data_IF_498196227122
#
_entry.id   IF_498196227122
#
_cell.length_a   1.000
_cell.length_b   1.000
_cell.length_c   1.000
_cell.angle_alpha   90.00
_cell.angle_beta   90.00
_cell.angle_gamma   90.00
#
_symmetry.space_group_name_H-M   'P 1'
#
loop_
_entity.id
_entity.type
_entity.pdbx_description
1 polymer ?
#
# COMPACT_ATOMS: atom_id res chain seq x y z
N UNK A 1 5.75 -5.58 -9.65
CA UNK A 1 5.34 -5.69 -10.93
C UNK A 1 5.79 -4.43 -11.70
N UNK A 2 6.27 -4.72 -12.35
CA UNK A 2 7.05 -3.84 -13.21
C UNK A 2 5.72 -3.00 -14.44
N UNK A 3 5.41 -2.36 -14.04
CA UNK A 3 4.38 -1.53 -15.17
C UNK A 3 4.22 0.13 -14.71
N UNK A 4 5.29 0.44 -15.78
CA UNK A 4 5.55 1.64 -16.15
C UNK A 4 4.22 2.78 -15.97
N UNK A 5 2.46 2.67 -16.96
CA UNK A 5 1.63 2.82 -16.93
C UNK A 5 1.03 3.19 -15.90
N UNK A 6 1.02 2.12 -15.36
CA UNK A 6 0.31 2.33 -13.85
C UNK A 6 0.82 2.69 -13.17
N UNK A 7 2.62 2.44 -12.74
CA UNK A 7 3.33 3.60 -12.15
C UNK A 7 2.69 4.99 -12.21
N UNK A 8 3.14 5.46 -13.71
CA UNK A 8 2.61 6.64 -13.98
C UNK A 8 1.06 7.15 -13.68
N UNK A 9 0.38 6.39 -13.64
CA UNK A 9 -1.04 6.60 -12.99
C UNK A 9 -1.10 6.60 -11.71
N UNK A 10 -0.37 5.96 -10.84
CA UNK A 10 0.21 6.34 -9.61
C UNK A 10 0.43 7.64 -9.06
N UNK A 11 1.61 7.98 -9.61
CA UNK A 11 2.10 9.24 -9.17
C UNK A 11 1.92 10.33 -9.84
N UNK A 12 0.84 10.42 -11.79
CA UNK A 12 0.17 11.94 -11.51
C UNK A 12 -1.23 11.78 -12.17
N UNK A 13 -1.56 10.52 -12.07
CA UNK A 13 -2.88 9.98 -12.74
C UNK A 13 -4.24 10.02 -11.60
N UNK A 14 -5.22 9.81 -11.83
CA UNK A 14 -5.95 8.75 -10.82
C UNK A 14 -6.30 7.60 -11.21
N UNK A 15 -5.36 7.02 -10.10
CA UNK A 15 -5.47 5.28 -10.01
C UNK A 15 -6.89 5.12 -9.76
N UNK A 16 -7.56 5.47 -9.20
CA UNK A 16 -9.09 5.38 -8.88
C UNK A 16 -9.89 4.82 -10.19
N UNK A 17 -10.01 6.16 -11.07
CA UNK A 17 -10.39 6.34 -12.64
C UNK A 17 -9.39 5.20 -13.50
N UNK A 18 -8.40 5.02 -13.42
CA UNK A 18 -7.81 3.67 -14.25
C UNK A 18 -8.47 2.55 -14.10
N UNK A 19 -8.64 2.21 -12.43
CA UNK A 19 -9.47 0.77 -11.85
C UNK A 19 -10.74 0.66 -12.89
N UNK A 20 -11.51 1.99 -12.65
CA UNK A 20 -12.71 2.18 -12.96
C UNK A 20 -13.35 1.59 -14.22
N UNK A 21 -12.06 2.18 -15.36
CA UNK A 21 -12.40 1.82 -17.02
C UNK A 21 -11.70 0.19 -17.15
N UNK A 22 -10.66 -0.16 -16.13
CA UNK A 22 -9.94 -1.51 -16.32
C UNK A 22 -11.12 -3.01 -15.74
N UNK A 23 -11.95 -2.29 -14.08
CA UNK A 23 -12.87 -3.19 -14.41
C UNK A 23 -14.34 -3.11 -15.16
N UNK A 24 -14.37 -2.11 -15.55
CA UNK A 24 -15.90 -1.77 -16.30
C UNK A 24 -16.76 -1.25 -15.82
N UNK A 25 -16.66 -0.38 -14.56
CA UNK A 25 -17.28 0.03 -13.37
C UNK A 25 -18.11 1.21 -13.81
N UNK A 26 -19.28 1.63 -13.06
CA UNK A 26 -20.21 2.99 -13.19
C UNK A 26 -19.31 4.04 -13.00
N UNK A 27 -19.11 3.71 -11.77
CA UNK A 27 -18.55 4.88 -11.02
C UNK A 27 -17.23 4.85 -9.88
N UNK A 28 -16.49 6.10 -10.06
CA UNK A 28 -14.91 6.23 -8.96
C UNK A 28 -15.26 5.34 -8.17
N UNK A 29 -16.69 5.55 -7.33
CA UNK A 29 -16.98 4.69 -5.91
C UNK A 29 -16.69 3.79 -5.85
N UNK A 30 -17.68 3.00 -6.53
CA UNK A 30 -17.14 1.53 -7.07
C UNK A 30 -15.87 1.19 -7.14
N UNK A 31 -14.74 1.56 -8.00
CA UNK A 31 -13.69 1.06 -8.19
C UNK A 31 -12.70 1.43 -6.80
N UNK A 32 -13.00 2.23 -6.30
CA UNK A 32 -12.74 2.69 -4.64
C UNK A 32 -12.49 1.14 -3.97
N UNK A 33 -14.17 0.95 -3.78
CA UNK A 33 -14.67 -0.10 -2.89
C UNK A 33 -13.99 -1.33 -3.50
N UNK A 34 -14.54 -1.45 -5.05
CA UNK A 34 -14.01 -2.48 -5.69
C UNK A 34 -12.53 -3.03 -5.21
N UNK A 35 -11.46 -2.03 -5.74
CA UNK A 35 -10.17 -2.50 -5.74
C UNK A 35 -9.20 -2.65 -4.50
N UNK A 36 -10.01 -2.03 -3.34
CA UNK A 36 -10.08 -2.96 -1.91
C UNK A 36 -10.24 -3.97 -1.31
N UNK A 37 -11.84 -4.16 -1.98
CA UNK A 37 -12.01 -5.78 -1.99
C UNK A 37 -11.07 -6.79 -2.53
N UNK A 38 -11.22 -6.51 -3.63
CA UNK A 38 -10.15 -7.48 -5.06
C UNK A 38 -9.02 -7.94 -4.47
N UNK A 39 -8.22 -6.52 -3.33
CA UNK A 39 -6.63 -6.77 -3.09
C UNK A 39 -6.84 -7.49 -1.83
N UNK A 40 -7.94 -7.51 -0.28
CA UNK A 40 -7.88 -8.22 0.53
C UNK A 40 -8.88 -9.44 0.24
N UNK A 41 -9.17 -10.08 -1.44
CA UNK A 41 -8.84 -11.50 -1.27
C UNK A 41 -10.75 -11.79 -1.68
N UNK A 42 -11.24 -10.58 -1.53
CA UNK A 42 -13.29 -11.10 -1.67
C UNK A 42 -13.20 -11.76 -2.89
N UNK A 43 -14.14 -13.04 -2.56
CA UNK A 43 -14.87 -13.83 -3.66
C UNK A 43 -16.07 -13.33 -4.42
N UNK A 44 -16.21 -13.67 -5.83
CA UNK A 44 -17.31 -12.63 -6.86
C UNK A 44 -18.64 -12.61 -6.04
N UNK A 45 -19.51 -13.31 -5.15
CA UNK A 45 -20.45 -12.99 -4.47
C UNK A 45 -20.09 -11.36 -3.78
N UNK A 46 -19.12 -11.17 -3.13
CA UNK A 46 -18.73 -10.16 -1.89
C UNK A 46 -18.71 -9.25 -3.09
N UNK A 47 -17.59 -8.75 -4.48
CA UNK A 47 -17.12 -8.44 -5.72
C UNK A 47 -18.60 -7.97 -6.14
N UNK A 48 -19.56 -8.78 -6.18
CA UNK A 48 -21.28 -8.31 -6.83
C UNK A 48 -21.58 -7.25 -6.36
N UNK A 49 -22.08 -7.70 -4.16
CA UNK A 49 -22.50 -6.95 -3.57
C UNK A 49 -22.02 -5.26 -3.70
N UNK A 50 -20.87 -5.36 -4.47
CA UNK A 50 -20.04 -3.47 -4.43
C UNK A 50 -21.19 -3.26 -5.26
N UNK A 51 -21.56 -3.24 -6.65
CA UNK A 51 -22.39 -2.58 -7.46
C UNK A 51 -23.91 -3.25 -7.26
N UNK A 52 -24.20 -3.73 -6.18
CA UNK A 52 -25.37 -4.42 -5.84
C UNK A 52 -26.18 -5.30 -6.77
N UNK A 53 -25.28 -5.83 -7.41
CA UNK A 53 -25.44 -7.11 -8.14
C UNK A 53 -24.54 -8.55 -7.33
N UNK A 54 -25.42 -9.86 -7.80
CA UNK A 54 -25.02 -11.05 -7.71
C UNK A 54 -23.57 -11.39 -7.91
N UNK A 55 -22.83 -12.62 -7.39
CA UNK A 55 -21.92 -13.50 -7.49
C UNK A 55 -21.29 -13.05 -9.52
N UNK A 56 -22.38 -13.70 -10.40
CA UNK A 56 -22.09 -13.73 -11.53
C UNK A 56 -21.54 -12.52 -12.17
N UNK A 57 -21.83 -11.40 -11.66
CA UNK A 57 -21.44 -9.73 -12.28
C UNK A 57 -20.19 -9.37 -11.31
N UNK A 58 -20.03 -9.67 -10.20
CA UNK A 58 -18.71 -9.98 -9.62
C UNK A 58 -17.54 -10.76 -10.41
N UNK A 59 -17.73 -11.73 -10.54
CA UNK A 59 -17.14 -12.87 -11.38
C UNK A 59 -16.72 -12.15 -12.72
N UNK A 60 -17.91 -11.70 -13.57
CA UNK A 60 -17.32 -10.78 -14.66
C UNK A 60 -16.41 -9.24 -14.38
N UNK A 61 -16.45 -8.80 -13.51
CA UNK A 61 -15.86 -7.47 -12.93
C UNK A 61 -14.29 -8.19 -12.89
N UNK A 62 -14.25 -9.12 -12.05
CA UNK A 62 -12.34 -9.56 -11.46
C UNK A 62 -12.17 -10.31 -13.10
N UNK A 63 -12.91 -10.64 -13.74
CA UNK A 63 -12.29 -11.44 -14.88
C UNK A 63 -11.97 -9.86 -16.29
N UNK A 64 -12.32 -8.55 -16.17
CA UNK A 64 -12.36 -7.80 -17.16
C UNK A 64 -11.14 -6.86 -16.14
N UNK A 65 -11.33 -7.09 -14.91
CA UNK A 65 -10.13 -6.21 -14.39
C UNK A 65 -8.61 -6.95 -14.65
N UNK A 66 -8.79 -8.18 -13.97
CA UNK A 66 -7.49 -9.01 -14.80
C UNK A 66 -6.70 -9.12 -15.98
N UNK A 67 -7.72 -8.82 -16.83
CA UNK A 67 -7.55 -9.02 -18.68
C UNK A 67 -6.99 -7.13 -18.87
N UNK A 68 -7.57 -6.39 -18.08
CA UNK A 68 -7.10 -5.38 -18.48
C UNK A 68 -5.83 -4.66 -17.87
N UNK A 69 -5.38 -5.75 -16.77
CA UNK A 69 -3.78 -5.69 -16.15
C UNK A 69 -3.37 -6.54 -15.85
N UNK A 70 -2.83 -6.92 -17.34
CA UNK A 70 -2.03 -8.59 -17.01
C UNK A 70 -0.64 -8.80 -15.96
N UNK A 71 -0.05 -7.67 -16.15
CA UNK A 71 0.86 -8.17 -14.91
C UNK A 71 0.50 -7.81 -14.01
N UNK A 72 -0.48 -7.55 -13.42
CA UNK A 72 -1.07 -7.92 -12.10
C UNK A 72 -1.88 -9.30 -11.86
N UNK A 73 -2.47 -10.27 -12.91
CA UNK A 73 -2.68 -10.91 -13.07
C UNK A 73 -1.61 -11.92 -13.19
N UNK A 74 -0.44 -11.89 -13.66
CA UNK A 74 0.39 -12.68 -13.48
C UNK A 74 1.21 -12.16 -12.36
N UNK A 75 1.49 -11.54 -11.56
CA UNK A 75 1.52 -11.67 -9.75
C UNK A 75 0.56 -12.36 -9.00
N UNK A 76 -0.74 -12.32 -9.63
CA UNK A 76 -1.48 -13.19 -8.78
C UNK A 76 -1.41 -14.50 -8.65
N UNK A 77 -1.20 -14.62 -10.29
CA UNK A 77 -0.90 -16.35 -10.26
C UNK A 77 -0.11 -16.98 -9.72
N UNK A 78 1.18 -15.70 -9.78
CA UNK A 78 2.70 -16.45 -9.23
C UNK A 78 2.99 -16.70 -7.64
N UNK A 79 1.94 -15.81 -7.06
CA UNK A 79 1.45 -15.96 -5.59
C UNK A 79 0.45 -17.04 -4.85
N UNK A 80 -0.24 -17.07 -6.19
CA UNK A 80 -0.87 -18.46 -5.69
C UNK A 80 -0.33 -19.79 -5.57
N UNK A 81 0.42 -20.16 -6.77
CA UNK A 81 1.30 -21.22 -7.40
C UNK A 81 2.59 -21.00 -5.99
N UNK A 82 3.27 -19.75 -5.56
CA UNK A 82 4.06 -19.98 -4.41
C UNK A 82 3.24 -20.53 -2.84
N UNK A 83 2.21 -19.85 -2.74
CA UNK A 83 1.32 -20.33 -1.76
C UNK A 83 0.96 -21.78 -1.28
N UNK A 84 1.22 -23.07 -2.67
CA UNK A 84 1.02 -24.06 -1.87
C UNK A 84 1.78 -24.61 -1.39
N UNK A 85 3.16 -23.97 -1.35
CA UNK A 85 4.06 -24.54 -0.10
C UNK A 85 3.80 -23.94 1.32
N UNK A 86 2.71 -23.08 1.56
CA UNK A 86 2.65 -22.82 2.71
C UNK A 86 3.05 -21.14 2.90
N UNK A 87 3.97 -20.67 1.88
CA UNK A 87 5.15 -19.31 2.33
C UNK A 87 5.19 -18.82 0.91
N UNK A 88 5.69 -17.46 0.90
CA UNK A 88 5.83 -16.52 -0.01
C UNK A 88 6.77 -15.43 0.10
N UNK A 89 7.72 -15.47 -0.68
CA UNK A 89 8.85 -14.29 -0.29
C UNK A 89 8.19 -13.09 -0.04
N UNK A 90 8.61 -12.12 0.88
CA UNK A 90 8.89 -10.77 1.09
C UNK A 90 9.37 -10.08 0.33
N UNK A 91 9.13 -8.65 0.80
CA UNK A 91 10.03 -7.30 -0.09
C UNK A 91 11.20 -7.74 0.47
N UNK A 92 11.35 -7.82 1.54
CA UNK A 92 12.90 -7.82 2.47
C UNK A 92 13.51 -9.42 2.34
N UNK A 93 12.49 -10.23 1.38
CA UNK A 93 13.56 -11.90 1.59
C UNK A 93 12.72 -12.54 2.74
N UNK A 94 12.12 -11.92 3.44
CA UNK A 94 11.67 -12.83 4.68
C UNK A 94 11.05 -13.95 3.59
N UNK A 95 10.16 -14.91 4.85
CA UNK A 95 9.23 -15.57 4.76
C UNK A 95 7.73 -15.50 5.32
N UNK A 96 6.77 -15.05 4.45
CA UNK A 96 5.10 -14.33 4.98
C UNK A 96 4.57 -16.44 4.85
N UNK A 97 4.00 -16.54 5.80
CA UNK A 97 3.35 -17.67 6.03
C UNK A 97 1.47 -17.43 5.33
N UNK A 98 1.64 -18.06 4.15
CA UNK A 98 0.13 -18.29 3.90
C UNK A 98 -1.06 -19.34 4.36
N UNK A 99 -2.27 -18.86 5.03
CA UNK A 99 -2.76 -19.35 5.51
C UNK A 99 -4.20 -19.81 4.66
N UNK A 100 -4.11 -19.56 3.48
CA UNK A 100 -5.48 -19.79 2.36
C UNK A 100 -4.71 -19.06 1.09
N UNK A 101 -4.89 -19.84 0.53
CA UNK A 101 -4.83 -19.20 -1.22
C UNK A 101 -5.33 -18.01 -1.69
N UNK A 102 -6.51 -17.95 -1.49
CA UNK A 102 -7.27 -16.39 -1.98
C UNK A 102 -6.63 -15.38 -1.28
N UNK A 103 -5.85 -15.71 0.07
CA UNK A 103 -5.89 -14.17 0.40
C UNK A 103 -4.25 -14.55 0.44
N UNK A 104 -3.16 -14.52 -0.75
CA UNK A 104 -2.28 -14.54 -0.20
C UNK A 104 -1.51 -13.58 -0.80
N UNK A 105 -2.26 -12.38 -1.60
CA UNK A 105 -2.19 -11.52 -2.59
C UNK A 105 -1.93 -10.69 -1.39
N UNK A 106 -3.35 -10.54 -0.87
CA UNK A 106 -3.21 -9.25 0.62
C UNK A 106 -2.21 -9.70 1.68
N UNK A 107 -2.12 -11.06 2.08
CA UNK A 107 -0.56 -11.40 3.30
C UNK A 107 0.53 -10.19 2.24
N UNK A 108 0.90 -10.37 0.97
CA UNK A 108 1.91 -10.45 0.14
C UNK A 108 1.77 -8.68 0.01
N UNK A 109 0.77 -8.25 -0.09
CA UNK A 109 0.88 -6.17 -0.10
C UNK A 109 0.79 -6.03 1.14
N UNK A 110 -0.13 -6.08 2.50
CA UNK A 110 0.24 -5.95 3.69
C UNK A 110 1.85 -6.13 4.34
N UNK A 111 2.40 -7.64 4.13
CA UNK A 111 3.78 -7.65 4.30
C UNK A 111 4.72 -6.26 3.59
N UNK A 112 4.31 -6.19 2.95
CA UNK A 112 5.25 -5.14 1.77
C UNK A 112 5.33 -3.74 2.41
N UNK A 113 3.69 -3.71 3.01
CA UNK A 113 3.56 -2.11 3.84
C UNK A 113 4.08 -2.02 4.84
N UNK A 114 3.80 -3.29 6.24
CA UNK A 114 4.68 -3.03 7.19
C UNK A 114 6.11 -3.44 7.19
N UNK A 115 6.80 -3.53 5.86
CA UNK A 115 7.90 -3.39 5.90
C UNK A 115 8.56 -2.00 5.75
N UNK A 116 7.76 -1.63 4.84
CA UNK A 116 8.14 0.18 4.15
C UNK A 116 8.31 1.11 5.45
N UNK A 117 6.67 0.60 6.26
CA UNK A 117 6.86 1.87 7.77
C UNK A 117 7.84 1.42 8.50
N UNK A 118 8.03 0.09 8.35
CA UNK A 118 9.32 -0.29 9.31
C UNK A 118 10.68 0.06 9.02
N UNK A 119 10.92 -0.12 7.77
CA UNK A 119 12.16 0.69 7.21
C UNK A 119 12.52 2.30 7.68
N UNK A 120 11.26 2.61 7.27
CA UNK A 120 10.49 3.83 7.04
C UNK A 120 11.07 4.92 8.37
N UNK A 121 10.42 3.83 9.78
CA UNK A 121 10.93 4.28 10.94
C UNK A 121 12.42 4.12 11.77
N UNK A 122 12.96 3.13 11.25
CA UNK A 122 14.49 3.06 11.42
C UNK A 122 15.22 4.24 11.10
N UNK A 123 14.90 4.71 9.68
CA UNK A 123 15.60 5.72 8.54
C UNK A 123 15.52 7.04 9.35
N UNK A 124 13.99 7.50 9.92
CA UNK A 124 13.49 8.86 11.00
C UNK A 124 14.43 8.61 12.06
N UNK A 125 14.30 7.65 12.61
CA UNK A 125 15.42 7.32 14.28
C UNK A 125 16.62 7.97 13.79
N UNK A 126 17.87 7.21 12.84
CA UNK A 126 18.79 7.46 12.61
C UNK A 126 19.04 9.09 12.40
N UNK A 127 18.00 9.44 11.42
CA UNK A 127 18.10 10.82 11.41
C UNK A 127 17.98 11.94 12.47
N UNK A 128 17.07 11.54 13.10
CA UNK A 128 16.72 12.21 14.22
C UNK A 128 18.09 12.00 15.51
N UNK A 129 18.85 11.23 15.71
CA UNK A 129 19.79 11.23 15.92
C UNK A 129 20.87 11.85 15.44
N UNK A 130 21.31 11.22 14.43
CA UNK A 130 22.23 12.43 13.52
C UNK A 130 22.44 13.55 13.52
N UNK A 131 21.03 14.47 13.38
CA UNK A 131 20.65 15.77 13.13
C UNK A 131 20.69 16.23 14.68
N UNK A 132 20.14 15.41 15.82
CA UNK A 132 20.27 15.82 16.99
C UNK A 132 18.34 16.54 16.94
N UNK A 133 17.84 16.09 16.39
CA UNK A 133 16.21 16.58 16.49
C UNK A 133 15.54 15.93 17.71
N UNK A 134 14.75 16.94 18.50
CA UNK A 134 14.28 16.44 20.06
C UNK A 134 12.48 16.11 19.18
N UNK A 135 12.45 15.02 18.49
CA UNK A 135 11.18 14.36 18.37
C UNK A 135 11.13 12.89 19.13
N UNK A 136 9.88 12.74 19.62
CA UNK A 136 10.03 11.07 20.42
C UNK A 136 8.46 10.23 19.57
N UNK A 137 9.23 9.19 19.22
CA UNK A 137 7.86 8.46 18.98
C UNK A 137 6.59 8.30 20.08
N UNK A 138 5.05 8.81 19.38
CA UNK A 138 4.18 8.53 20.61
C UNK A 138 3.70 7.38 20.47
N UNK A 139 3.00 6.76 19.27
CA UNK A 139 2.49 5.79 18.27
C UNK A 139 2.53 5.46 17.09
N UNK A 140 1.97 4.30 16.80
CA UNK A 140 2.69 3.66 16.15
C UNK A 140 1.21 3.04 15.27
N UNK A 141 0.63 3.64 14.39
CA UNK A 141 -0.74 3.03 13.69
C UNK A 141 -0.85 3.00 12.13
N UNK A 142 -0.98 1.62 11.63
CA UNK A 142 -0.99 0.90 10.43
C UNK A 142 0.44 1.80 9.72
N UNK A 143 -0.01 2.80 8.74
CA UNK A 143 0.77 3.53 8.43
C UNK A 143 1.09 4.66 8.94
N UNK A 144 0.89 5.27 10.11
CA UNK A 144 0.86 6.67 10.39
C UNK A 144 1.93 6.15 12.00
N UNK A 145 2.22 7.59 11.60
CA UNK A 145 3.40 7.96 12.59
C UNK A 145 3.26 8.97 13.40
N UNK A 146 2.80 9.15 14.74
CA UNK A 146 2.64 10.05 15.74
C UNK A 146 3.70 10.90 16.73
N UNK A 147 4.36 11.56 16.39
CA UNK A 147 6.06 11.93 17.30
C UNK A 147 5.53 13.29 18.22
N UNK A 148 5.71 13.66 19.44
CA UNK A 148 6.46 14.53 19.98
C UNK A 148 7.02 15.14 19.53
N UNK A 149 7.44 16.31 19.27
CA UNK A 149 8.49 17.27 18.85
C UNK A 149 8.75 18.73 19.04
N UNK A 150 9.69 19.26 19.64
CA UNK A 150 10.03 20.56 20.36
C UNK A 150 9.35 21.42 18.72
N UNK A 151 8.94 22.47 19.57
CA UNK A 151 8.61 23.65 18.76
C UNK A 151 9.37 24.05 16.99
N UNK A 152 10.79 24.01 17.95
CA UNK A 152 12.08 24.53 17.18
C UNK A 152 12.35 23.61 16.07
N UNK A 153 12.66 22.24 16.18
CA UNK A 153 12.25 21.34 15.43
C UNK A 153 11.55 20.64 14.30
N UNK A 154 10.38 21.54 14.67
CA UNK A 154 8.86 21.03 13.75
C UNK A 154 9.22 20.78 12.06
N UNK A 155 9.92 22.05 11.88
CA UNK A 155 9.50 22.23 10.09
C UNK A 155 10.75 20.95 9.91
N UNK A 156 12.13 20.92 10.42
CA UNK A 156 13.25 20.21 10.41
C UNK A 156 13.08 19.06 10.49
N UNK A 157 11.96 18.80 10.98
CA UNK A 157 11.46 16.73 11.61
C UNK A 157 9.98 16.57 10.16
N UNK A 158 9.87 17.47 9.98
CA UNK A 158 8.63 17.47 8.70
C UNK A 158 9.56 16.76 7.19
N UNK A 159 10.75 17.77 6.83
CA UNK A 159 11.60 17.76 6.14
C UNK A 159 12.31 16.08 6.16
N UNK A 160 12.56 15.95 7.42
CA UNK A 160 13.73 14.71 7.76
C UNK A 160 12.50 13.40 7.09
N UNK A 161 11.38 13.31 8.03
CA UNK A 161 10.67 12.31 7.49
C UNK A 161 10.41 11.63 6.07
N UNK A 162 10.32 13.42 4.94
CA UNK A 162 10.44 12.76 3.06
C UNK A 162 12.01 12.02 2.88
N UNK A 163 12.49 12.66 3.65
CA UNK A 163 14.35 12.36 3.38
C UNK A 163 13.72 10.83 3.78
N UNK A 164 13.84 10.32 4.91
CA UNK A 164 13.52 9.42 5.16
C UNK A 164 12.85 8.14 4.70
N UNK A 165 11.97 8.62 3.97
CA UNK A 165 10.89 7.77 3.06
C UNK A 165 11.59 7.70 1.48
N UNK A 166 13.00 8.77 1.18
CA UNK A 166 13.45 8.54 0.42
C UNK A 166 14.45 7.79 0.35
N UNK A 167 15.08 7.52 1.20
CA UNK A 167 16.18 6.68 1.52
C UNK A 167 15.18 5.23 1.63
N UNK A 168 14.18 5.28 1.86
CA UNK A 168 13.13 3.88 2.34
C UNK A 168 13.35 3.39 0.49
N UNK A 169 13.31 4.19 -0.03
CA UNK A 169 12.74 3.46 -1.47
C UNK A 169 13.57 3.21 -2.01
N UNK A 170 15.03 3.66 -1.80
CA UNK A 170 16.26 3.38 -2.48
C UNK A 170 16.99 1.99 -1.74
N UNK A 171 16.83 1.82 -0.69
CA UNK A 171 16.77 0.61 0.42
C UNK A 171 16.22 -0.61 -0.04
N UNK A 172 14.89 -0.64 -0.27
CA UNK A 172 14.08 -1.65 -0.82
C UNK A 172 13.97 -1.68 -2.20
N UNK A 173 14.96 -1.17 -2.92
CA UNK A 173 14.81 -1.27 -4.36
C UNK A 173 13.11 -0.98 -4.97
N UNK A 174 12.20 0.02 -4.29
CA UNK A 174 11.12 0.08 -4.94
C UNK A 174 11.44 0.95 -6.30
N UNK A 175 10.57 0.39 -8.15
CA UNK A 175 10.49 0.96 -8.73
C UNK A 175 9.42 2.29 -8.54
N UNK A 176 8.44 2.29 -7.45
CA UNK A 176 7.61 3.17 -7.96
C UNK A 176 8.15 3.92 -6.40
N UNK A 177 8.89 5.53 -6.49
CA UNK A 177 9.01 6.57 -5.38
C UNK A 177 8.20 6.09 -4.71
N UNK A 178 8.29 6.36 -3.26
CA UNK A 178 7.84 6.56 -1.73
C UNK A 178 7.77 7.82 -1.50
N UNK A 179 6.57 7.87 -0.85
CA UNK A 179 6.66 9.49 -0.12
C UNK A 179 5.55 10.11 0.84
N UNK A 180 5.41 10.52 1.80
CA UNK A 180 4.84 10.75 2.91
C UNK A 180 4.18 12.43 3.21
N UNK A 181 2.83 12.16 3.46
CA UNK A 181 2.65 13.78 3.80
C UNK A 181 2.96 13.92 5.39
N UNK A 182 3.27 14.63 6.27
CA UNK A 182 3.31 15.54 7.69
C UNK A 182 2.24 16.39 7.73
N UNK A 183 1.42 16.17 8.75
CA UNK A 183 1.05 17.09 9.72
C UNK A 183 1.21 17.59 10.44
N UNK A 184 1.14 18.97 11.15
CA UNK A 184 1.54 19.81 12.59
C UNK A 184 0.25 20.04 13.23
N UNK A 185 0.51 19.26 14.66
CA UNK A 185 -0.65 19.72 15.67
C UNK A 185 -0.36 20.03 16.66
N UNK A 186 -1.10 20.44 17.67
CA UNK A 186 -1.52 20.40 19.48
C UNK A 186 -1.84 18.85 19.59
N UNK A 187 -2.45 18.30 18.88
CA UNK A 187 -3.48 17.34 19.09
C UNK A 187 -3.48 16.46 18.23
N UNK A 188 -3.50 15.00 18.44
CA UNK A 188 -3.60 13.88 17.60
C UNK A 188 -5.32 14.12 16.56
N UNK A 189 -6.07 15.12 16.78
CA UNK A 189 -6.96 14.96 16.08
C UNK A 189 -7.15 16.34 15.16
N UNK A 190 -5.86 16.64 15.51
CA UNK A 190 -5.79 18.13 14.47
C UNK A 190 -4.39 17.44 13.52
N UNK A 191 -3.79 16.24 13.41
CA UNK A 191 -2.97 15.28 12.78
C UNK A 191 -3.57 14.29 11.83
N UNK A 192 -5.03 13.85 12.41
CA UNK A 192 -5.47 12.61 11.49
C UNK A 192 -6.56 13.00 10.73
#
# INVERSE_FOLDING_TARGET
>A
MEDEEFTKEVLTGDVHTANQKAAGLETRDQAKTFIYAFLYGAGPAKIGKVVGAGAKRGQLLIKNFLQNMPKLKRLRNNIIEASKTGKVGALDGRQLHIRASHASLNTLLQGAGAIVCKQWLVQMDSHIRKEGVDAKLVASIHDEYQFEVSKKDTERFGRLTKDAMHETTEILNMKCPLDCEHKIGKTWAETH
#
